data_IF_073901185679
#
_entry.id   IF_073901185679
#
_cell.length_a   1.000
_cell.length_b   1.000
_cell.length_c   1.000
_cell.angle_alpha   90.00
_cell.angle_beta   90.00
_cell.angle_gamma   90.00
#
_symmetry.space_group_name_H-M   'P 1'
#
loop_
_entity.id
_entity.type
_entity.pdbx_description
1 polymer ?
#
# COMPACT_ATOMS: atom_id res chain seq x y z
N UNK A 1 6.51 -9.48 42.20
CA UNK A 1 7.53 -9.47 43.56
C UNK A 1 8.56 -8.18 43.16
N UNK A 2 7.51 -6.59 43.56
CA UNK A 2 8.37 -6.12 44.80
C UNK A 2 9.49 -5.69 44.64
N UNK A 3 10.15 -4.21 44.45
CA UNK A 3 11.05 -3.86 44.77
C UNK A 3 10.59 -2.34 45.41
N UNK A 4 11.09 -2.55 46.81
CA UNK A 4 10.94 -1.24 47.63
C UNK A 4 11.51 -1.77 48.62
N UNK A 5 12.95 -1.00 48.57
CA UNK A 5 13.78 -1.18 49.71
C UNK A 5 15.43 0.00 49.78
N UNK A 6 15.14 1.29 50.22
CA UNK A 6 15.80 2.04 50.04
C UNK A 6 14.76 3.41 51.23
N UNK A 7 15.04 2.96 52.88
CA UNK A 7 15.07 3.24 53.68
C UNK A 7 15.69 3.06 54.92
N UNK A 8 16.50 3.01 55.29
CA UNK A 8 17.05 3.28 56.68
C UNK A 8 18.30 3.18 56.52
N UNK A 9 19.20 4.63 57.00
CA UNK A 9 20.45 4.39 58.00
C UNK A 9 20.55 5.89 58.36
N UNK A 10 20.48 6.71 59.50
CA UNK A 10 20.73 5.75 60.74
C UNK A 10 20.91 6.99 61.95
N UNK A 11 20.26 7.08 62.60
CA UNK A 11 20.30 7.68 64.14
C UNK A 11 21.67 8.17 64.86
N UNK A 12 21.03 9.76 65.48
CA UNK A 12 22.22 10.41 66.55
C UNK A 12 23.07 10.78 66.68
N UNK A 13 23.26 12.93 66.50
CA UNK A 13 24.08 12.71 67.92
C UNK A 13 23.11 14.57 68.44
N UNK A 14 23.22 14.34 69.36
CA UNK A 14 22.75 15.29 70.53
C UNK A 14 23.69 15.93 70.88
N UNK A 15 23.72 17.50 70.61
CA UNK A 15 24.90 18.04 71.46
C UNK A 15 23.75 19.37 72.28
N UNK A 16 23.45 19.68 73.13
CA UNK A 16 22.87 20.97 73.93
C UNK A 16 23.78 21.81 74.66
N UNK A 17 24.16 22.81 74.63
CA UNK A 17 24.43 23.74 75.76
C UNK A 17 24.29 25.16 75.25
N UNK A 18 23.64 26.43 75.24
CA UNK A 18 23.06 26.46 76.82
C UNK A 18 22.35 28.33 76.64
N UNK A 19 21.63 28.92 77.36
CA UNK A 19 20.69 30.06 76.73
C UNK A 19 22.21 30.88 76.89
N UNK A 20 21.79 32.16 76.72
CA UNK A 20 21.05 33.44 76.97
C UNK A 20 21.01 34.79 75.82
N UNK A 21 20.10 35.54 75.60
CA UNK A 21 19.51 36.50 76.42
C UNK A 21 18.23 37.51 75.38
N UNK A 22 17.56 37.20 76.19
CA UNK A 22 16.15 38.89 75.89
C UNK A 22 17.00 39.64 74.92
N UNK A 23 16.15 40.22 74.25
CA UNK A 23 15.88 41.60 74.50
C UNK A 23 14.02 41.85 74.12
N UNK A 24 13.23 42.61 74.46
CA UNK A 24 11.52 42.46 73.90
C UNK A 24 11.25 43.34 73.05
N UNK A 25 10.33 43.94 72.81
CA UNK A 25 9.56 44.89 71.96
C UNK A 25 9.20 44.85 70.42
N UNK A 26 8.16 45.02 69.54
CA UNK A 26 7.12 45.45 70.05
C UNK A 26 5.82 44.08 68.80
N UNK A 27 5.04 43.98 69.60
CA UNK A 27 3.88 42.68 69.11
C UNK A 27 3.13 44.29 68.70
N UNK A 28 3.42 44.27 67.13
CA UNK A 28 2.41 44.46 65.72
C UNK A 28 1.63 43.25 65.27
N UNK A 29 -0.02 43.32 65.27
CA UNK A 29 -0.44 41.53 64.47
C UNK A 29 -0.13 42.09 63.00
N UNK A 30 0.52 41.09 62.93
CA UNK A 30 0.76 40.34 61.46
C UNK A 30 -0.76 40.51 61.19
N UNK A 31 -1.25 41.11 60.17
CA UNK A 31 -2.57 40.39 59.68
C UNK A 31 -2.07 39.33 59.10
N UNK A 32 -2.86 37.75 59.52
CA UNK A 32 -2.90 37.15 58.84
C UNK A 32 -3.59 36.94 57.25
N UNK A 33 -2.22 36.46 56.36
CA UNK A 33 -2.21 37.00 54.86
C UNK A 33 -3.59 36.38 54.61
N UNK A 34 -5.04 36.81 54.25
CA UNK A 34 -5.88 36.20 53.28
C UNK A 34 -5.69 35.29 52.33
N UNK A 35 -6.42 33.73 52.69
CA UNK A 35 -6.01 32.43 52.33
C UNK A 35 -6.37 32.99 50.44
N UNK A 36 -4.65 33.24 49.72
CA UNK A 36 -4.90 33.65 48.13
C UNK A 36 -6.49 33.01 47.41
N UNK A 37 -7.23 33.30 47.13
CA UNK A 37 -8.24 32.44 46.77
C UNK A 37 -7.92 31.47 45.51
N UNK A 38 -7.71 30.73 45.56
CA UNK A 38 -7.01 29.73 44.23
C UNK A 38 -8.05 29.67 43.61
N UNK A 39 -8.28 30.33 42.33
CA UNK A 39 -9.18 30.63 41.68
C UNK A 39 -8.62 29.75 40.38
N UNK A 40 -9.21 28.05 39.91
CA UNK A 40 -8.92 27.59 38.93
C UNK A 40 -9.26 27.55 37.89
N UNK A 41 -7.93 26.75 37.50
CA UNK A 41 -7.79 27.38 35.73
C UNK A 41 -8.70 26.83 34.61
N UNK A 42 -9.42 27.55 34.16
CA UNK A 42 -11.22 26.65 33.77
C UNK A 42 -11.03 27.40 31.87
N UNK A 43 -11.21 26.62 31.37
CA UNK A 43 -11.19 27.16 29.80
C UNK A 43 -12.84 26.63 29.30
N UNK A 44 -12.87 27.58 27.83
CA UNK A 44 -14.11 27.43 26.57
C UNK A 44 -14.43 26.32 26.64
N UNK A 45 -13.53 25.21 26.50
CA UNK A 45 -13.65 23.82 26.26
C UNK A 45 -12.50 23.01 27.33
N UNK A 46 -13.88 21.32 26.89
CA UNK A 46 -12.51 20.47 27.92
C UNK A 46 -11.60 19.39 26.74
N UNK A 47 -11.62 20.07 25.41
CA UNK A 47 -11.51 18.79 24.38
C UNK A 47 -11.06 19.82 22.88
N UNK A 48 -9.97 19.75 22.47
CA UNK A 48 -9.36 20.59 21.64
C UNK A 48 -9.56 19.43 20.34
N UNK A 49 -10.39 19.82 19.35
CA UNK A 49 -10.24 19.10 18.17
C UNK A 49 -9.92 20.36 16.92
N UNK A 50 -9.10 19.55 15.93
CA UNK A 50 -8.25 20.32 14.84
C UNK A 50 -7.98 19.64 13.60
N UNK A 51 -8.06 20.01 12.53
CA UNK A 51 -7.84 19.58 11.32
C UNK A 51 -6.12 19.21 11.15
N UNK A 52 -5.47 18.58 10.81
CA UNK A 52 -4.30 18.25 10.05
C UNK A 52 -4.00 19.12 9.35
N UNK A 53 -3.12 20.28 9.43
CA UNK A 53 -2.52 21.56 8.62
C UNK A 53 -3.37 22.79 9.09
N UNK A 54 -4.44 22.24 10.06
CA UNK A 54 -5.57 23.71 10.50
C UNK A 54 -5.46 24.53 11.56
N UNK A 55 -5.72 25.50 12.16
CA UNK A 55 -5.51 26.04 13.20
C UNK A 55 -6.99 26.11 14.35
N UNK A 56 -7.08 26.03 15.62
CA UNK A 56 -8.04 26.14 16.33
C UNK A 56 -7.61 27.30 17.73
N UNK A 57 -8.58 27.87 18.27
CA UNK A 57 -7.94 28.40 19.32
C UNK A 57 -9.39 28.24 20.60
N UNK A 58 -8.68 28.05 21.81
CA UNK A 58 -9.38 27.89 22.79
C UNK A 58 -9.15 29.40 23.84
N UNK A 59 -10.08 29.64 25.06
CA UNK A 59 -9.60 30.56 25.54
C UNK A 59 -9.72 30.32 27.34
N UNK A 60 -8.81 30.66 27.91
CA UNK A 60 -8.67 30.61 29.24
C UNK A 60 -9.70 31.89 29.85
N UNK A 61 -11.26 30.62 30.92
CA UNK A 61 -12.01 31.72 31.38
C UNK A 61 -11.96 31.97 32.41
N UNK A 62 -11.08 31.58 33.87
CA UNK A 62 -10.83 31.73 34.69
C UNK A 62 -9.28 31.43 35.42
N UNK A 63 -8.82 31.98 36.27
CA UNK A 63 -6.82 31.48 36.65
C UNK A 63 -6.08 32.54 36.92
N UNK A 64 -5.23 32.39 37.41
CA UNK A 64 -4.18 33.63 37.84
C UNK A 64 -3.33 34.48 37.05
N UNK A 65 -3.68 34.63 35.67
CA UNK A 65 -3.18 35.56 34.56
C UNK A 65 -2.26 35.24 34.27
N UNK A 66 -1.00 35.86 33.91
CA UNK A 66 0.45 35.11 32.73
C UNK A 66 0.87 34.36 32.71
N UNK A 67 -0.34 33.19 31.62
CA UNK A 67 -0.58 31.83 31.02
C UNK A 67 0.68 31.54 30.05
N UNK A 68 1.03 30.46 30.76
CA UNK A 68 2.14 29.67 29.73
C UNK A 68 1.77 28.32 29.14
N UNK A 69 2.24 27.87 28.41
CA UNK A 69 1.57 26.46 27.61
C UNK A 69 2.88 25.85 27.10
N UNK A 70 2.74 24.47 27.00
CA UNK A 70 3.58 23.67 26.14
C UNK A 70 2.64 22.58 25.70
N UNK A 71 3.19 22.18 24.80
CA UNK A 71 2.87 21.21 23.77
C UNK A 71 3.14 19.76 23.93
N UNK A 72 2.78 18.37 24.38
CA UNK A 72 3.88 17.25 25.11
C UNK A 72 4.31 16.71 23.98
N UNK A 73 3.55 16.59 23.01
CA UNK A 73 4.35 16.85 21.14
C UNK A 73 3.96 17.19 20.60
N UNK A 74 4.75 18.44 19.75
CA UNK A 74 4.95 19.31 18.85
C UNK A 74 5.15 18.47 17.36
N UNK A 75 5.48 17.02 17.68
CA UNK A 75 5.11 16.32 15.84
C UNK A 75 4.00 16.31 15.52
N UNK A 76 2.86 16.38 16.65
CA UNK A 76 1.37 16.27 16.75
C UNK A 76 0.97 17.60 16.04
N UNK A 77 0.65 18.15 17.08
CA UNK A 77 0.63 19.29 17.55
C UNK A 77 1.44 20.89 18.06
N UNK A 78 1.44 21.96 17.51
CA UNK A 78 2.67 23.31 17.62
C UNK A 78 1.16 24.33 18.70
N UNK A 79 1.76 25.29 19.67
CA UNK A 79 0.89 26.11 19.92
C UNK A 79 1.52 27.91 19.84
N UNK A 80 0.65 28.82 19.89
CA UNK A 80 0.93 30.16 20.21
C UNK A 80 0.54 30.50 21.14
N UNK A 81 0.51 31.28 22.34
CA UNK A 81 -0.19 32.11 22.93
C UNK A 81 -0.07 33.66 22.54
N UNK A 82 -1.21 34.31 23.20
CA UNK A 82 -1.70 35.45 22.78
C UNK A 82 -3.07 36.06 23.83
N UNK A 83 -2.27 36.57 25.34
CA UNK A 83 -3.16 36.71 26.46
C UNK A 83 -3.37 35.84 26.78
N UNK A 84 -5.41 35.42 26.83
CA UNK A 84 -5.96 34.46 27.66
C UNK A 84 -6.05 33.81 25.86
N UNK A 85 -5.73 33.55 25.08
CA UNK A 85 -5.99 33.15 24.04
C UNK A 85 -5.18 31.67 23.46
N UNK A 86 -5.16 30.77 23.46
CA UNK A 86 -4.19 29.50 22.99
C UNK A 86 -4.70 28.73 21.68
N UNK A 87 -3.92 29.25 20.99
CA UNK A 87 -3.78 28.86 19.58
C UNK A 87 -3.09 27.57 19.28
N UNK A 88 -3.83 26.60 18.63
CA UNK A 88 -3.16 25.14 18.16
C UNK A 88 -3.19 24.72 16.74
N UNK A 89 -1.85 24.30 16.18
CA UNK A 89 -1.77 24.59 14.97
C UNK A 89 -1.21 22.86 14.99
N UNK A 90 -2.49 21.90 14.17
CA UNK A 90 -1.83 20.54 13.97
C UNK A 90 -0.97 20.51 12.41
N UNK A 91 -0.10 19.48 13.15
CA UNK A 91 0.91 18.66 12.66
C UNK A 91 0.62 17.07 11.99
N UNK A 92 0.29 16.69 12.60
CA UNK A 92 0.40 15.00 12.53
C UNK A 92 -0.88 14.09 12.83
N UNK A 93 -1.72 13.68 12.06
CA UNK A 93 -2.52 12.63 12.72
C UNK A 93 -2.14 12.26 14.09
N UNK A 94 -2.84 11.95 15.29
CA UNK A 94 -2.64 11.90 16.34
C UNK A 94 -3.39 12.09 17.70
N UNK A 95 -3.43 12.20 18.80
CA UNK A 95 -3.59 12.54 20.23
C UNK A 95 -2.05 13.23 20.75
N UNK A 96 -2.53 14.29 21.49
CA UNK A 96 -1.47 14.94 22.36
C UNK A 96 -1.96 15.74 22.86
N UNK A 97 -1.03 16.16 24.53
CA UNK A 97 -1.57 16.93 25.78
C UNK A 97 -0.86 18.45 25.18
N UNK A 98 -1.83 19.25 25.97
CA UNK A 98 -1.36 20.23 25.97
C UNK A 98 -1.60 20.99 27.00
N UNK A 99 -0.35 21.36 28.18
CA UNK A 99 -1.10 21.96 29.58
C UNK A 99 -0.25 23.20 29.64
N UNK A 100 -1.38 24.28 30.43
CA UNK A 100 -1.46 25.40 30.35
C UNK A 100 -1.36 25.72 31.89
N UNK A 101 -0.42 26.46 32.25
CA UNK A 101 -0.23 27.13 33.95
C UNK A 101 -0.70 28.40 33.34
N UNK A 102 -0.69 28.80 35.10
CA UNK A 102 -0.87 30.52 35.59
C UNK A 102 0.26 31.12 36.55
N UNK A 103 -0.10 31.95 36.49
CA UNK A 103 1.07 32.70 37.72
C UNK A 103 1.07 32.41 39.33
N UNK A 104 -0.31 31.58 39.12
CA UNK A 104 -0.87 31.15 40.69
C UNK A 104 -0.61 29.82 40.85
N UNK A 105 -0.24 28.94 40.06
CA UNK A 105 0.69 27.66 39.94
C UNK A 105 -0.43 26.62 39.70
N UNK A 106 -1.56 27.12 39.04
CA UNK A 106 -2.17 26.37 38.62
C UNK A 106 -2.19 25.83 37.83
N UNK A 107 -2.05 24.73 36.81
CA UNK A 107 -2.00 23.85 35.55
C UNK A 107 -3.04 22.76 35.55
N UNK A 108 -3.48 22.56 33.93
CA UNK A 108 -4.52 21.74 33.67
C UNK A 108 -4.11 21.55 32.41
N UNK A 109 -4.11 20.54 32.07
CA UNK A 109 -4.30 19.48 30.59
C UNK A 109 -4.97 19.41 29.94
N UNK A 110 -5.25 19.61 28.78
CA UNK A 110 -6.29 19.69 27.71
C UNK A 110 -5.77 18.47 26.56
N UNK A 111 -7.03 17.42 26.12
CA UNK A 111 -6.12 17.32 24.95
C UNK A 111 -6.78 17.49 23.91
N UNK A 112 -5.48 17.00 22.79
CA UNK A 112 -5.68 17.62 21.12
C UNK A 112 -6.02 16.64 20.69
N UNK A 113 -6.80 16.57 19.57
CA UNK A 113 -7.17 15.51 18.89
C UNK A 113 -7.33 16.20 17.14
N UNK A 114 -5.56 15.80 16.57
CA UNK A 114 -5.48 16.16 15.43
C UNK A 114 -5.76 14.99 14.32
N UNK A 115 -6.40 15.48 13.86
CA UNK A 115 -7.70 14.18 12.98
C UNK A 115 -7.93 14.97 11.39
N UNK A 116 -7.45 14.16 10.58
CA UNK A 116 -7.71 14.56 9.32
C UNK A 116 -9.36 14.60 8.89
N UNK A 117 -9.84 15.71 8.03
CA UNK A 117 -11.71 16.05 8.00
C UNK A 117 -12.05 15.48 6.44
N UNK A 118 -10.49 14.96 6.15
CA UNK A 118 -11.09 14.14 4.60
C UNK A 118 -9.66 13.78 4.08
N UNK A 119 -10.22 12.29 3.61
CA UNK A 119 -8.97 11.69 2.77
C UNK A 119 -7.99 12.53 1.71
N UNK A 120 -7.17 12.72 1.78
CA UNK A 120 -6.34 13.08 0.45
C UNK A 120 -5.51 11.80 0.03
N UNK A 121 -5.70 11.25 -1.48
CA UNK A 121 -4.35 10.25 -2.23
C UNK A 121 -3.91 11.38 -3.04
N UNK A 122 -3.01 10.42 -3.19
CA UNK A 122 -1.92 10.92 -4.33
C UNK A 122 -2.33 11.17 -6.05
N UNK A 123 -3.79 10.24 -6.48
CA UNK A 123 -4.39 10.10 -7.14
C UNK A 123 -5.56 9.67 -7.16
N UNK A 124 -6.46 10.53 -8.41
CA UNK A 124 -8.48 9.83 -8.33
C UNK A 124 -8.64 9.42 -9.28
N UNK A 125 -7.58 9.12 -10.21
CA UNK A 125 -7.84 8.49 -11.40
C UNK A 125 -6.65 7.18 -11.82
N UNK A 126 -6.75 6.12 -12.10
CA UNK A 126 -5.79 5.32 -12.63
C UNK A 126 -6.45 4.62 -13.57
N UNK A 127 -5.27 3.95 -14.76
CA UNK A 127 -5.65 3.14 -15.61
C UNK A 127 -4.79 2.05 -15.55
N UNK A 128 -5.47 0.91 -16.01
CA UNK A 128 -5.04 -0.98 -16.15
C UNK A 128 -5.26 -1.27 -17.14
N UNK A 129 -4.01 -1.61 -18.10
CA UNK A 129 -3.69 -2.26 -19.35
C UNK A 129 -3.58 -3.86 -18.86
N UNK A 130 -4.28 -4.61 -19.63
CA UNK A 130 -4.11 -6.14 -19.68
C UNK A 130 -4.59 -6.92 -20.62
N UNK A 131 -3.81 -8.54 -20.62
CA UNK A 131 -4.48 -8.95 -22.17
C UNK A 131 -5.83 -9.81 -22.01
N UNK A 132 -6.74 -9.31 -22.76
CA UNK A 132 -8.46 -9.96 -22.89
C UNK A 132 -8.41 -11.65 -21.82
N UNK A 133 -9.22 -11.03 -20.56
CA UNK A 133 -9.50 -12.55 -20.39
C UNK A 133 -8.64 -13.04 -19.13
N UNK A 134 -7.20 -11.62 -19.05
CA UNK A 134 -6.15 -11.85 -18.05
C UNK A 134 -6.61 -10.94 -16.84
N UNK A 135 -5.89 -11.32 -16.25
CA UNK A 135 -6.05 -10.36 -14.63
C UNK A 135 -4.67 -10.07 -13.57
N UNK A 136 -3.86 -9.27 -14.67
CA UNK A 136 -1.86 -9.42 -14.41
C UNK A 136 -2.16 -7.77 -14.36
N UNK A 137 -2.76 -7.07 -14.91
CA UNK A 137 -3.17 -5.85 -14.64
C UNK A 137 -3.30 -4.96 -13.25
N UNK A 138 -2.16 -4.23 -12.85
CA UNK A 138 -2.65 -3.71 -11.81
C UNK A 138 -2.35 -2.02 -11.34
N UNK A 139 -3.26 -1.60 -10.75
CA UNK A 139 -2.66 0.59 -10.07
C UNK A 139 -2.46 0.28 -8.65
N UNK A 140 -1.92 1.80 -8.36
CA UNK A 140 -1.90 1.32 -7.20
C UNK A 140 -2.02 3.04 -6.72
N UNK A 141 -2.85 3.43 -5.72
CA UNK A 141 -3.47 4.51 -5.31
C UNK A 141 -2.75 4.27 -3.52
N UNK A 142 -2.28 5.59 -2.95
CA UNK A 142 -1.69 5.93 -1.82
C UNK A 142 -2.64 6.99 -1.23
N UNK A 143 -2.96 6.63 0.22
CA UNK A 143 -3.60 7.71 0.95
C UNK A 143 -2.03 8.46 1.43
N UNK A 144 -2.76 9.66 0.92
CA UNK A 144 -1.20 10.57 1.65
C UNK A 144 -2.04 11.45 2.61
N UNK A 145 -2.89 11.39 2.77
CA UNK A 145 -3.52 12.08 4.21
C UNK A 145 -4.90 11.55 4.38
N UNK A 146 -5.41 11.46 5.72
CA UNK A 146 -6.28 10.22 6.26
C UNK A 146 -6.28 9.81 7.67
N UNK A 147 -7.49 9.30 8.29
CA UNK A 147 -6.95 8.78 10.21
C UNK A 147 -6.58 7.54 9.87
N UNK A 148 -5.89 6.56 8.51
CA UNK A 148 -6.01 5.07 9.16
C UNK A 148 -6.37 4.14 9.06
N UNK A 149 -6.33 2.71 8.82
CA UNK A 149 -7.29 1.86 9.04
C UNK A 149 -8.42 1.79 7.68
N UNK A 150 -7.67 1.85 6.55
CA UNK A 150 -8.30 2.29 5.41
C UNK A 150 -8.93 0.81 4.68
N UNK A 151 -10.31 0.88 4.91
CA UNK A 151 -11.09 0.01 3.71
C UNK A 151 -11.11 0.71 1.98
N UNK A 152 -11.43 0.07 1.18
CA UNK A 152 -11.76 -0.09 0.08
C UNK A 152 -12.81 -0.89 -0.53
N UNK A 153 -13.23 -0.23 -1.30
CA UNK A 153 -14.79 -1.15 -1.93
C UNK A 153 -14.87 -0.14 -3.99
N UNK A 154 -14.87 -1.65 -4.43
CA UNK A 154 -15.45 -1.15 -5.60
C UNK A 154 -17.06 -1.20 -6.18
N UNK A 155 -17.06 -0.38 -6.60
CA UNK A 155 -18.70 -0.75 -7.23
C UNK A 155 -19.21 -1.37 -7.98
N UNK A 156 -17.66 -1.80 -9.26
CA UNK A 156 -17.92 -2.91 -9.83
C UNK A 156 -16.68 -3.86 -10.04
N UNK A 157 -16.85 -5.21 -9.39
CA UNK A 157 -15.60 -5.71 -9.04
C UNK A 157 -15.27 -6.63 -9.87
N UNK A 158 -16.23 -7.02 -10.81
CA UNK A 158 -16.28 -7.35 -12.43
C UNK A 158 -15.40 -6.63 -13.23
N UNK A 159 -15.19 -5.42 -13.32
CA UNK A 159 -14.19 -4.42 -13.63
C UNK A 159 -13.09 -4.75 -12.82
N UNK A 160 -13.12 -4.10 -12.14
CA UNK A 160 -11.55 -3.64 -11.06
C UNK A 160 -12.16 -4.35 -9.61
N UNK A 161 -11.17 -4.80 -8.78
CA UNK A 161 -11.18 -4.85 -7.64
C UNK A 161 -9.94 -4.84 -6.88
N UNK A 162 -10.45 -4.34 -5.92
CA UNK A 162 -9.41 -4.19 -4.32
C UNK A 162 -8.43 -5.92 -3.81
N UNK A 163 -7.30 -5.74 -4.52
CA UNK A 163 -6.65 -6.72 -4.62
C UNK A 163 -6.18 -6.61 -3.06
N UNK A 164 -5.56 -5.48 -3.19
CA UNK A 164 -4.61 -5.81 -1.43
C UNK A 164 -4.89 -3.70 -0.67
N UNK A 165 -4.70 -4.03 0.67
CA UNK A 165 -4.47 -2.67 1.35
C UNK A 165 -3.46 -2.83 2.65
N UNK A 166 -2.20 -2.47 2.22
CA UNK A 166 -1.25 -2.66 2.98
C UNK A 166 -0.58 -1.26 4.08
N UNK A 167 -1.15 -0.64 4.79
CA UNK A 167 -1.29 0.44 5.37
C UNK A 167 -1.65 1.66 4.58
N UNK A 168 -1.58 2.79 4.08
CA UNK A 168 -1.78 3.80 2.80
C UNK A 168 -1.83 3.13 1.94
N UNK A 169 -1.85 2.19 1.05
CA UNK A 169 -1.05 1.55 -0.48
C UNK A 169 -2.50 0.43 -0.74
N UNK A 170 -3.35 1.10 -1.75
CA UNK A 170 -4.23 0.35 -2.19
C UNK A 170 -3.74 -0.02 -3.61
N UNK A 171 -3.76 -1.67 -3.66
CA UNK A 171 -3.53 -2.01 -4.82
C UNK A 171 -4.50 -2.68 -5.36
N UNK A 172 -4.77 -2.56 -6.86
CA UNK A 172 -6.34 -2.47 -7.33
C UNK A 172 -6.14 -3.32 -8.46
N UNK A 173 -6.64 -4.51 -9.13
CA UNK A 173 -6.25 -5.16 -9.82
C UNK A 173 -7.36 -4.90 -11.39
N UNK A 174 -7.48 -5.31 -12.29
CA UNK A 174 -8.54 -4.97 -13.41
C UNK A 174 -8.86 -6.48 -13.37
N UNK A 175 -10.00 -6.67 -14.42
CA UNK A 175 -11.13 -7.87 -14.48
C UNK A 175 -11.39 -7.89 -15.53
N UNK A 176 -12.38 -7.10 -16.03
CA UNK A 176 -12.44 -7.11 -17.44
C UNK A 176 -12.51 -5.71 -18.15
N UNK A 177 -12.80 -4.96 -19.31
CA UNK A 177 -12.55 -3.48 -19.65
C UNK A 177 -13.82 -2.91 -19.36
N UNK A 178 -13.68 -2.01 -18.91
CA UNK A 178 -14.43 -1.25 -18.34
C UNK A 178 -14.19 -0.24 -17.64
N UNK A 179 -14.96 0.63 -16.62
CA UNK A 179 -14.59 1.78 -15.56
C UNK A 179 -15.47 1.29 -14.39
N UNK A 180 -14.76 1.49 -13.48
CA UNK A 180 -14.93 1.11 -11.93
C UNK A 180 -14.58 2.75 -11.29
N UNK A 181 -15.59 2.90 -9.84
CA UNK A 181 -15.26 3.59 -8.83
C UNK A 181 -14.96 2.79 -7.19
N UNK A 182 -13.35 2.76 -7.47
CA UNK A 182 -13.12 2.44 -5.44
C UNK A 182 -13.20 3.53 -4.99
N UNK A 183 -14.36 3.40 -3.57
CA UNK A 183 -14.69 3.95 -2.63
C UNK A 183 -13.74 4.08 -1.33
N UNK A 184 -12.56 4.38 -1.04
CA UNK A 184 -11.68 4.33 -0.02
C UNK A 184 -12.24 5.00 1.28
N UNK A 185 -12.78 4.54 2.67
CA UNK A 185 -12.89 4.59 3.23
C UNK A 185 -11.82 4.47 4.51
N UNK A 186 -11.96 5.66 5.56
CA UNK A 186 -11.15 5.56 6.63
C UNK A 186 -11.68 4.65 7.85
N UNK A 187 -10.82 4.78 8.94
CA UNK A 187 -11.43 4.46 10.26
C UNK A 187 -12.19 5.56 11.03
N UNK A 188 -12.40 6.68 10.69
CA UNK A 188 -13.30 7.44 10.89
C UNK A 188 -14.46 8.12 10.26
N UNK A 189 -14.79 6.93 9.27
CA UNK A 189 -15.77 6.89 8.27
C UNK A 189 -15.45 8.03 7.39
N UNK A 190 -14.28 8.45 6.59
CA UNK A 190 -14.08 9.67 6.08
C UNK A 190 -13.95 8.94 4.61
N UNK A 191 -14.94 9.28 3.58
CA UNK A 191 -14.80 8.61 2.05
C UNK A 191 -14.35 9.37 1.12
N UNK A 192 -12.96 8.41 0.25
CA UNK A 192 -12.74 9.23 -1.38
C UNK A 192 -12.78 8.36 -2.52
N UNK A 193 -13.27 8.80 -3.55
CA UNK A 193 -13.84 7.86 -4.75
C UNK A 193 -12.00 8.14 -5.63
N UNK A 194 -11.83 6.75 -6.43
CA UNK A 194 -10.87 6.83 -7.28
C UNK A 194 -11.50 6.06 -8.64
N UNK A 195 -11.76 6.73 -9.36
CA UNK A 195 -11.70 6.33 -10.96
C UNK A 195 -10.98 5.16 -11.09
N UNK A 196 -11.17 4.14 -11.94
CA UNK A 196 -10.58 3.08 -12.57
C UNK A 196 -11.00 2.74 -13.66
N UNK A 197 -9.97 3.05 -14.76
CA UNK A 197 -10.02 2.62 -16.18
C UNK A 197 -9.45 1.43 -16.69
N UNK A 198 -10.31 0.27 -17.18
CA UNK A 198 -9.64 -1.23 -17.41
C UNK A 198 -9.82 -0.95 -18.89
N UNK A 199 -8.43 -1.45 -19.45
CA UNK A 199 -8.54 -1.28 -21.34
C UNK A 199 -7.97 -2.79 -21.16
N UNK A 200 -8.71 -3.73 -22.00
CA UNK A 200 -8.00 -5.17 -22.65
C UNK A 200 -7.41 -4.57 -23.68
N UNK A 201 -6.65 -5.57 -24.41
CA UNK A 201 -5.79 -5.63 -25.78
C UNK A 201 -5.90 -7.14 -26.56
N UNK A 202 -6.09 -7.45 -27.27
CA UNK A 202 -5.91 -8.65 -27.90
C UNK A 202 -4.73 -8.58 -28.66
N UNK A 203 -3.53 -7.79 -28.54
CA UNK A 203 -1.89 -8.14 -29.14
C UNK A 203 -1.61 -8.64 -28.09
N UNK A 204 -0.92 -10.20 -28.54
CA UNK A 204 -0.75 -11.13 -28.10
C UNK A 204 1.13 -10.71 -27.70
N UNK A 205 1.79 -9.80 -27.94
CA UNK A 205 3.09 -9.14 -27.75
C UNK A 205 3.40 -8.17 -28.31
N UNK A 206 4.34 -7.22 -27.53
CA UNK A 206 4.36 -6.11 -27.85
C UNK A 206 5.79 -5.90 -28.42
N UNK A 207 6.40 -5.14 -29.26
CA UNK A 207 8.21 -5.19 -29.95
C UNK A 207 8.34 -5.27 -29.53
N UNK A 208 8.71 -5.02 -27.97
CA UNK A 208 9.69 -5.41 -26.79
C UNK A 208 9.75 -6.38 -26.23
N UNK A 209 8.45 -7.24 -26.37
CA UNK A 209 8.55 -8.69 -25.95
C UNK A 209 8.73 -9.95 -27.28
N UNK A 210 8.73 -9.22 -28.46
CA UNK A 210 8.90 -9.91 -29.36
C UNK A 210 10.58 -9.51 -30.16
N UNK A 211 11.06 -8.36 -29.54
CA UNK A 211 12.45 -8.59 -29.46
C UNK A 211 13.67 -9.39 -28.83
N UNK A 212 13.06 -9.21 -26.96
CA UNK A 212 13.52 -9.78 -25.87
C UNK A 212 13.66 -11.59 -26.52
N UNK A 213 12.06 -12.00 -27.03
CA UNK A 213 12.18 -13.73 -27.76
C UNK A 213 13.24 -14.04 -28.59
N UNK A 214 13.30 -12.75 -29.50
CA UNK A 214 14.48 -13.25 -30.71
C UNK A 214 15.86 -12.59 -29.97
N UNK A 215 15.96 -12.22 -29.10
CA UNK A 215 17.30 -12.55 -28.41
C UNK A 215 17.37 -13.55 -27.75
N UNK A 216 16.77 -14.27 -27.35
CA UNK A 216 17.06 -15.29 -26.36
C UNK A 216 17.65 -16.57 -27.04
N UNK A 217 18.12 -17.31 -26.72
CA UNK A 217 19.17 -18.89 -27.49
C UNK A 217 18.39 -19.61 -26.35
N UNK A 218 17.84 -19.71 -25.20
CA UNK A 218 17.24 -20.94 -24.51
C UNK A 218 16.38 -21.51 -25.02
N UNK A 219 16.24 -22.53 -25.44
CA UNK A 219 15.09 -23.43 -25.54
C UNK A 219 14.09 -23.59 -25.00
N UNK A 220 12.92 -23.17 -25.50
CA UNK A 220 12.09 -23.26 -24.10
C UNK A 220 10.52 -23.30 -25.24
N UNK A 221 9.23 -23.70 -24.84
CA UNK A 221 8.30 -23.60 -25.65
C UNK A 221 6.81 -23.09 -24.33
N UNK A 222 6.19 -22.34 -24.54
CA UNK A 222 5.39 -21.73 -23.49
C UNK A 222 3.54 -21.47 -24.30
N UNK A 223 2.89 -21.97 -23.23
CA UNK A 223 1.50 -21.91 -23.97
C UNK A 223 0.62 -21.46 -23.12
N UNK A 224 -0.17 -20.40 -22.60
CA UNK A 224 -0.58 -20.13 -21.28
C UNK A 224 0.07 -20.22 -20.20
N UNK A 225 -0.58 -20.99 -19.06
CA UNK A 225 0.31 -21.31 -17.77
C UNK A 225 1.08 -22.48 -18.20
N UNK A 226 1.22 -23.28 -19.34
CA UNK A 226 1.97 -24.65 -19.87
C UNK A 226 3.14 -23.74 -19.96
N UNK A 227 4.23 -24.60 -19.45
CA UNK A 227 5.86 -24.37 -19.77
C UNK A 227 6.59 -25.90 -19.88
N UNK A 228 7.22 -25.57 -20.79
CA UNK A 228 8.29 -26.97 -21.13
C UNK A 228 9.60 -27.25 -20.06
N UNK A 229 9.71 -28.29 -19.75
CA UNK A 229 10.66 -28.70 -18.65
C UNK A 229 12.07 -28.70 -19.03
N UNK A 230 12.79 -28.87 -18.00
CA UNK A 230 14.40 -29.48 -18.30
C UNK A 230 14.48 -30.63 -18.77
N UNK A 231 13.49 -31.70 -18.43
CA UNK A 231 13.85 -33.21 -19.20
C UNK A 231 12.49 -33.03 -20.17
N UNK A 232 12.51 -33.83 -20.73
CA UNK A 232 11.57 -33.94 -22.22
C UNK A 232 12.64 -33.48 -23.40
N UNK A 233 12.11 -34.15 -24.43
CA UNK A 233 12.90 -33.70 -25.52
C UNK A 233 12.17 -32.57 -26.58
N UNK A 234 12.69 -31.77 -27.13
CA UNK A 234 12.49 -30.33 -28.24
C UNK A 234 12.85 -30.93 -29.84
N UNK A 235 11.58 -30.21 -30.51
CA UNK A 235 11.97 -30.87 -31.45
C UNK A 235 11.18 -29.71 -32.30
N UNK A 236 11.72 -29.21 -33.55
CA UNK A 236 10.81 -28.92 -35.19
C UNK A 236 10.99 -30.27 -35.98
N UNK A 237 9.88 -30.84 -35.89
CA UNK A 237 9.79 -31.41 -36.80
C UNK A 237 8.74 -31.91 -37.98
N UNK A 238 8.19 -32.85 -38.74
CA UNK A 238 7.15 -32.85 -39.59
C UNK A 238 6.62 -34.21 -39.53
N UNK A 239 4.68 -33.94 -39.53
CA UNK A 239 4.26 -35.06 -39.97
C UNK A 239 3.09 -34.85 -40.24
N UNK A 240 2.62 -36.00 -41.50
CA UNK A 240 1.09 -35.41 -41.76
C UNK A 240 0.88 -34.44 -42.64
N UNK A 241 2.42 -33.72 -43.37
CA UNK A 241 2.48 -32.40 -44.06
C UNK A 241 2.50 -31.03 -43.05
N UNK A 242 2.52 -31.33 -42.02
CA UNK A 242 2.54 -30.38 -40.82
C UNK A 242 3.71 -30.31 -40.14
N UNK A 243 4.22 -28.96 -40.17
CA UNK A 243 5.53 -28.73 -39.31
C UNK A 243 4.97 -28.94 -37.39
N UNK A 244 5.70 -29.76 -36.89
CA UNK A 244 5.53 -29.59 -35.50
C UNK A 244 6.75 -29.02 -34.52
N UNK A 245 6.27 -28.06 -33.87
CA UNK A 245 7.05 -27.35 -32.94
C UNK A 245 6.68 -28.09 -31.82
N UNK A 246 7.61 -29.00 -30.68
CA UNK A 246 7.12 -29.57 -29.74
C UNK A 246 8.20 -29.90 -28.48
N UNK A 247 7.44 -29.85 -27.25
CA UNK A 247 8.66 -29.89 -26.13
C UNK A 247 7.55 -31.28 -25.39
N UNK A 248 8.02 -32.89 -25.12
CA UNK A 248 7.44 -33.55 -25.12
C UNK A 248 7.82 -34.70 -24.14
N UNK A 249 7.47 -35.49 -23.20
CA UNK A 249 7.71 -35.88 -21.65
C UNK A 249 7.34 -37.23 -22.11
N UNK A 250 7.53 -38.47 -23.08
CA UNK A 250 7.09 -39.42 -23.27
C UNK A 250 5.40 -39.49 -23.45
N UNK A 251 4.87 -39.08 -24.11
CA UNK A 251 3.46 -38.52 -24.44
C UNK A 251 2.62 -38.39 -23.13
N UNK A 252 3.02 -38.46 -22.15
CA UNK A 252 2.41 -37.84 -20.46
C UNK A 252 2.24 -36.39 -20.73
N UNK A 253 3.36 -35.50 -20.71
CA UNK A 253 3.43 -34.47 -20.84
C UNK A 253 3.90 -33.62 -22.41
N UNK A 254 3.36 -32.74 -22.80
CA UNK A 254 3.69 -32.14 -23.55
C UNK A 254 2.87 -30.82 -24.05
N UNK A 255 3.78 -30.14 -25.20
CA UNK A 255 3.52 -28.60 -25.48
C UNK A 255 3.58 -29.04 -27.25
N UNK A 256 2.77 -28.80 -27.78
CA UNK A 256 2.72 -29.28 -29.42
C UNK A 256 2.05 -28.01 -30.37
N UNK A 257 2.71 -27.60 -31.27
CA UNK A 257 1.94 -27.12 -32.11
C UNK A 257 2.01 -27.47 -33.42
N UNK A 258 1.30 -27.47 -34.08
CA UNK A 258 1.23 -27.55 -35.73
C UNK A 258 0.54 -26.57 -36.50
N UNK A 259 1.47 -26.50 -37.64
CA UNK A 259 1.53 -25.49 -38.85
C UNK A 259 1.40 -25.93 -40.14
N UNK A 260 0.67 -25.40 -40.93
CA UNK A 260 1.45 -25.89 -42.07
C UNK A 260 2.52 -24.95 -42.74
N UNK A 261 3.52 -24.68 -44.13
CA UNK A 261 4.49 -24.29 -44.67
C UNK A 261 5.69 -24.54 -43.76
N UNK A 262 6.59 -23.98 -44.44
CA UNK A 262 7.89 -24.02 -43.94
C UNK A 262 8.65 -23.43 -43.07
N UNK A 263 9.34 -23.03 -42.88
CA UNK A 263 10.23 -22.38 -41.50
C UNK A 263 10.72 -20.69 -41.90
N UNK A 264 10.05 -20.37 -42.85
CA UNK A 264 10.10 -19.00 -43.15
C UNK A 264 9.84 -18.06 -42.14
N UNK A 265 10.20 -16.92 -42.01
CA UNK A 265 9.88 -15.52 -41.64
C UNK A 265 8.11 -15.91 -42.07
N UNK A 266 7.61 -15.44 -41.14
CA UNK A 266 6.17 -14.80 -41.85
C UNK A 266 4.72 -15.68 -40.70
N UNK A 267 3.91 -15.70 -41.15
CA UNK A 267 2.32 -16.12 -40.66
C UNK A 267 2.46 -17.51 -41.50
N UNK A 268 1.42 -18.11 -40.62
CA UNK A 268 1.37 -19.90 -40.81
C UNK A 268 0.04 -20.04 -40.93
N UNK A 269 -0.19 -21.20 -41.47
CA UNK A 269 -1.94 -21.55 -41.83
C UNK A 269 -2.16 -22.68 -40.82
N UNK A 270 -2.88 -23.23 -40.96
CA UNK A 270 -3.84 -24.38 -40.12
C UNK A 270 -3.32 -24.18 -39.02
N UNK A 271 -2.66 -23.67 -37.60
CA UNK A 271 -2.44 -23.79 -36.53
C UNK A 271 -2.89 -23.90 -35.03
N UNK A 272 -2.58 -25.35 -35.09
CA UNK A 272 -3.26 -25.97 -33.52
C UNK A 272 -1.98 -25.59 -32.19
N UNK A 273 -2.63 -26.04 -31.03
CA UNK A 273 -1.73 -26.37 -30.17
C UNK A 273 -2.14 -27.16 -29.32
N UNK A 274 -1.61 -28.18 -28.86
CA UNK A 274 -2.11 -28.90 -27.76
C UNK A 274 -1.04 -29.05 -26.71
N UNK A 275 -2.17 -28.91 -25.15
CA UNK A 275 -1.53 -29.10 -24.13
C UNK A 275 -1.41 -29.81 -23.09
N UNK A 276 -0.68 -30.73 -22.28
CA UNK A 276 -0.79 -31.51 -21.43
C UNK A 276 0.82 -31.29 -20.44
N UNK A 277 0.44 -30.30 -19.72
CA UNK A 277 1.78 -29.82 -18.73
C UNK A 277 1.76 -30.67 -17.00
N UNK A 278 1.03 -31.23 -16.70
CA UNK A 278 0.29 -31.59 -15.31
C UNK A 278 -0.14 -33.09 -15.68
N UNK A 279 0.51 -33.63 -14.79
CA UNK A 279 0.26 -35.55 -14.70
C UNK A 279 -1.49 -35.73 -14.49
N UNK A 280 -1.76 -34.95 -14.00
CA UNK A 280 -3.30 -35.35 -13.65
C UNK A 280 -4.35 -34.20 -13.99
N UNK A 281 -3.94 -33.17 -14.78
CA UNK A 281 -4.82 -32.84 -15.73
C UNK A 281 -5.19 -33.06 -16.98
N UNK A 282 -6.23 -32.36 -17.87
CA UNK A 282 -6.71 -33.12 -18.81
C UNK A 282 -5.90 -32.44 -20.00
N UNK A 283 -5.80 -32.69 -21.36
CA UNK A 283 -5.41 -32.61 -22.43
C UNK A 283 -6.03 -31.35 -22.77
N UNK A 284 -5.62 -30.18 -23.22
CA UNK A 284 -6.49 -29.23 -24.00
C UNK A 284 -5.99 -28.77 -25.57
N UNK A 285 -7.02 -28.47 -26.43
CA UNK A 285 -6.78 -28.85 -27.68
C UNK A 285 -7.16 -27.37 -28.00
N UNK A 286 -6.41 -26.69 -28.74
CA UNK A 286 -6.87 -25.31 -29.18
C UNK A 286 -6.66 -25.11 -31.09
N UNK A 287 -7.59 -25.12 -32.09
CA UNK A 287 -7.70 -25.19 -33.24
C UNK A 287 -7.39 -23.98 -33.98
N UNK A 288 -7.51 -23.33 -34.70
CA UNK A 288 -7.24 -22.08 -35.32
C UNK A 288 -6.22 -21.12 -34.65
N UNK A 289 -5.32 -21.57 -34.38
CA UNK A 289 -4.24 -20.86 -33.23
C UNK A 289 -3.64 -19.96 -34.55
N UNK A 290 -3.60 -18.76 -34.49
CA UNK A 290 -2.35 -18.14 -35.39
C UNK A 290 -1.02 -18.78 -34.93
N UNK A 291 0.08 -18.40 -35.91
CA UNK A 291 1.60 -18.70 -35.35
C UNK A 291 2.04 -18.46 -36.62
N UNK A 292 3.07 -18.00 -36.04
CA UNK A 292 3.76 -16.97 -37.07
C UNK A 292 5.84 -17.29 -36.72
N UNK A 293 6.38 -17.55 -37.46
CA UNK A 293 7.87 -17.44 -37.57
C UNK A 293 7.97 -16.23 -37.18
N UNK A 294 9.19 -15.64 -36.19
CA UNK A 294 9.46 -14.31 -35.92
C UNK A 294 10.82 -14.52 -36.58
N UNK A 295 11.77 -15.59 -36.62
CA UNK A 295 12.97 -15.86 -36.44
C UNK A 295 13.81 -17.30 -36.89
N UNK A 296 14.79 -17.27 -37.88
CA UNK A 296 15.12 -18.76 -38.22
C UNK A 296 16.65 -17.94 -38.26
N UNK A 297 17.69 -18.95 -37.68
CA UNK A 297 18.98 -19.32 -37.52
C UNK A 297 19.37 -20.44 -38.02
N UNK A 298 20.52 -21.24 -38.31
CA UNK A 298 20.86 -22.20 -39.16
C UNK A 298 21.02 -23.53 -37.66
N UNK A 299 20.59 -22.93 -36.81
CA UNK A 299 20.52 -23.96 -35.21
C UNK A 299 19.14 -23.49 -34.74
N UNK A 300 18.30 -22.56 -34.65
CA UNK A 300 17.32 -22.42 -34.43
C UNK A 300 16.05 -21.42 -34.78
N UNK A 301 14.84 -21.67 -33.93
CA UNK A 301 13.72 -21.14 -34.97
C UNK A 301 12.59 -20.94 -33.62
N UNK A 302 12.27 -19.44 -33.69
CA UNK A 302 11.50 -18.60 -33.07
C UNK A 302 10.10 -18.47 -33.67
N UNK A 303 8.95 -19.10 -32.99
CA UNK A 303 7.82 -18.57 -33.49
C UNK A 303 6.74 -18.45 -32.39
N UNK A 304 5.52 -17.60 -32.60
CA UNK A 304 4.90 -16.75 -31.77
C UNK A 304 3.60 -17.92 -31.71
N UNK A 305 2.75 -17.77 -30.94
CA UNK A 305 1.33 -19.08 -30.98
C UNK A 305 0.46 -17.97 -30.17
N UNK A 306 -0.94 -17.66 -31.51
CA UNK A 306 -1.68 -17.13 -30.01
C UNK A 306 -3.77 -17.14 -30.61
N UNK A 307 -4.50 -17.46 -29.74
CA UNK A 307 -5.86 -17.33 -30.36
C UNK A 307 -6.66 -16.86 -29.37
N UNK A 308 -7.58 -15.78 -29.79
CA UNK A 308 -8.83 -15.32 -28.53
C UNK A 308 -9.75 -16.38 -28.81
N UNK A 309 -9.97 -16.93 -27.80
CA UNK A 309 -11.03 -17.94 -27.72
C UNK A 309 -11.99 -17.69 -26.37
N UNK A 310 -13.11 -17.60 -26.27
CA UNK A 310 -14.31 -17.78 -25.01
C UNK A 310 -13.63 -16.46 -24.30
N UNK A 311 -13.48 -15.23 -24.76
CA UNK A 311 -13.26 -14.00 -24.33
C UNK A 311 -11.74 -14.42 -23.50
N UNK A 312 -10.85 -14.99 -23.95
CA UNK A 312 -9.36 -15.39 -23.03
C UNK A 312 -8.54 -14.89 -24.23
N UNK A 313 -7.40 -14.53 -24.62
CA UNK A 313 -6.39 -14.80 -25.29
C UNK A 313 -5.47 -15.33 -25.00
N UNK A 314 -5.39 -16.47 -25.53
CA UNK A 314 -4.23 -17.59 -25.68
C UNK A 314 -3.06 -17.12 -25.76
N UNK A 315 -2.25 -17.27 -25.31
CA UNK A 315 -0.80 -16.83 -26.52
C UNK A 315 0.82 -17.94 -25.91
N UNK A 316 1.54 -17.85 -26.63
CA UNK A 316 2.76 -18.08 -26.37
C UNK A 316 3.81 -18.64 -27.53
N UNK A 317 5.12 -18.81 -27.10
CA UNK A 317 6.05 -18.75 -28.12
C UNK A 317 7.18 -19.99 -27.68
N UNK A 318 7.95 -20.57 -28.66
CA UNK A 318 8.74 -21.35 -29.17
C UNK A 318 10.14 -20.63 -29.66
N UNK A 319 11.17 -21.53 -28.64
CA UNK A 319 12.47 -21.35 -29.24
C UNK A 319 12.83 -22.99 -29.69
N UNK A 320 13.22 -23.48 -30.07
CA UNK A 320 13.51 -24.74 -30.61
C UNK A 320 14.60 -24.76 -31.74
N UNK A 321 15.51 -26.11 -30.78
CA UNK A 321 16.95 -26.40 -32.23
C UNK A 321 15.93 -26.87 -33.32
N UNK A 322 16.87 -26.48 -34.06
CA UNK A 322 16.59 -26.87 -35.95
C UNK A 322 17.38 -28.22 -35.53
N UNK A 323 17.12 -29.60 -35.71
CA UNK A 323 17.82 -31.23 -36.17
C UNK A 323 18.84 -30.49 -37.32
N UNK A 324 19.68 -30.30 -37.66
CA UNK A 324 20.48 -30.46 -38.69
C UNK A 324 20.46 -32.15 -39.02
N UNK A 325 19.98 -32.65 -39.75
CA UNK A 325 20.19 -34.38 -40.08
C UNK A 325 21.88 -34.06 -41.10
#
# INVERSE_FOLDING_TARGET
MKLKYIYSALMAAVLLLGFTACSSDEDTPTTKPEPKVETALTFDTDTVSVGVGETTTFNVTAGGGDYKAFCENPDIATLSIQGNAITISAVKNGYTGVVVSDAAGNYKRLIVKAMYKKILLDKEEVNVSMKVGHTDGTAVVTVTGGNGGYEAVSDHGDIAEVHSIVDSVITIRGVSNGTAMVTIKDKMGLTKTVKVTVTTTDIPFTEEEKASIMASTEPIMVFDDGRSRQYGSMRIGQEDGKRIAEWNYSDYLYLKCWFTGDLTVGMKAEGKVGVKTDYWGESTTYEGVNVEIIKVSDTQVWGLMWLLKDNYLHYGYFILPIDND
#
